data_IF_587909309443
#
_entry.id   IF_587909309443
#
_cell.length_a   1.000
_cell.length_b   1.000
_cell.length_c   1.000
_cell.angle_alpha   90.00
_cell.angle_beta   90.00
_cell.angle_gamma   90.00
#
_symmetry.space_group_name_H-M   'P 1'
#
loop_
_entity.id
_entity.type
_entity.pdbx_description
1 polymer ?
#
# COMPACT_ATOMS: atom_id res chain seq x y z
N UNK A 1 52.04 -31.00 -32.60
CA UNK A 1 51.16 -31.67 -31.18
C UNK A 1 50.73 -30.47 -30.47
N UNK A 2 49.14 -30.72 -30.31
CA UNK A 2 48.46 -30.17 -29.61
C UNK A 2 48.66 -30.20 -28.00
N UNK A 3 48.54 -29.44 -27.25
CA UNK A 3 48.41 -29.73 -26.57
C UNK A 3 47.20 -28.81 -25.38
N UNK A 4 46.31 -29.51 -24.61
CA UNK A 4 45.45 -29.47 -24.02
C UNK A 4 45.93 -29.05 -22.49
N UNK A 5 45.29 -27.92 -22.47
CA UNK A 5 45.43 -27.56 -20.47
C UNK A 5 44.23 -28.22 -19.55
N UNK A 6 44.78 -29.27 -18.83
CA UNK A 6 44.18 -30.13 -17.95
C UNK A 6 44.06 -29.72 -16.66
N UNK A 7 42.64 -28.26 -16.03
CA UNK A 7 42.53 -27.88 -14.49
C UNK A 7 42.33 -28.86 -14.13
N UNK A 8 42.75 -29.07 -12.65
CA UNK A 8 42.44 -29.20 -11.74
C UNK A 8 42.28 -28.21 -10.63
N UNK A 9 40.89 -28.82 -9.54
CA UNK A 9 40.43 -28.10 -8.83
C UNK A 9 40.89 -28.41 -8.04
N UNK A 10 41.48 -26.64 -6.97
CA UNK A 10 42.57 -26.75 -6.15
C UNK A 10 41.64 -27.24 -4.95
N UNK A 11 42.56 -28.31 -4.45
CA UNK A 11 41.75 -29.28 -3.44
C UNK A 11 41.36 -28.15 -2.11
N UNK A 12 42.72 -26.92 -1.68
CA UNK A 12 41.92 -26.13 -0.76
C UNK A 12 40.77 -24.91 -1.40
N UNK A 13 40.72 -25.12 -1.80
CA UNK A 13 39.25 -24.29 -1.95
C UNK A 13 37.53 -24.47 -2.17
N UNK A 14 37.20 -23.66 -1.31
CA UNK A 14 35.72 -24.34 -1.11
C UNK A 14 34.84 -23.12 -1.74
N UNK A 15 33.78 -23.61 -2.22
CA UNK A 15 32.51 -22.75 -2.43
C UNK A 15 31.94 -22.56 -1.70
N UNK A 16 31.70 -21.19 -0.81
CA UNK A 16 29.84 -20.81 -0.47
C UNK A 16 29.39 -20.43 -1.44
N UNK A 17 28.01 -20.43 -1.55
CA UNK A 17 27.03 -20.06 -1.70
C UNK A 17 25.33 -19.51 -1.16
N UNK A 18 25.73 -18.52 -1.35
CA UNK A 18 24.47 -17.72 -0.40
C UNK A 18 23.21 -17.32 -1.36
N UNK A 19 21.97 -18.52 -1.21
CA UNK A 19 21.09 -18.20 -1.87
C UNK A 19 20.05 -17.29 -1.00
N UNK A 20 19.67 -16.24 -1.81
CA UNK A 20 18.85 -14.98 -1.32
C UNK A 20 17.44 -15.69 -0.59
N UNK A 21 17.02 -16.49 -1.31
CA UNK A 21 15.47 -17.01 -0.97
C UNK A 21 14.38 -15.75 -1.24
N UNK A 22 15.20 -15.20 -2.58
CA UNK A 22 14.29 -13.77 -3.40
C UNK A 22 13.79 -14.02 -4.59
N UNK A 23 12.98 -13.64 -4.95
CA UNK A 23 11.98 -13.94 -6.35
C UNK A 23 12.60 -13.69 -7.56
N UNK A 24 13.41 -12.99 -7.29
CA UNK A 24 14.85 -12.36 -8.21
C UNK A 24 16.21 -13.56 -8.26
N UNK A 25 16.14 -14.22 -9.39
CA UNK A 25 17.38 -15.13 -9.59
C UNK A 25 18.65 -14.28 -9.72
N UNK A 26 18.84 -13.19 -9.30
CA UNK A 26 20.24 -12.69 -9.46
C UNK A 26 20.69 -12.50 -8.15
N UNK A 27 20.43 -13.09 -6.73
CA UNK A 27 20.92 -13.08 -5.38
C UNK A 27 21.73 -14.35 -5.29
N UNK A 28 21.81 -15.41 -6.23
CA UNK A 28 23.41 -16.20 -5.89
C UNK A 28 24.56 -15.71 -5.67
N UNK A 29 25.20 -15.30 -5.03
CA UNK A 29 26.42 -15.14 -4.57
C UNK A 29 27.25 -15.93 -4.68
N UNK A 30 28.38 -16.30 -5.09
CA UNK A 30 28.98 -17.70 -5.12
C UNK A 30 30.60 -16.83 -4.67
N UNK A 31 30.87 -17.40 -3.30
CA UNK A 31 32.43 -16.82 -2.92
C UNK A 31 33.13 -18.13 -2.91
N UNK A 32 34.39 -18.07 -3.80
CA UNK A 32 35.49 -18.75 -3.58
C UNK A 32 36.67 -18.78 -1.93
N UNK A 33 36.63 -19.51 -1.09
CA UNK A 33 37.72 -19.11 -0.33
C UNK A 33 38.44 -20.24 0.18
N UNK A 34 39.98 -19.65 0.27
CA UNK A 34 40.49 -20.75 0.54
C UNK A 34 40.65 -21.10 2.17
N UNK A 35 40.65 -22.59 1.77
CA UNK A 35 40.56 -23.53 2.89
C UNK A 35 41.70 -23.24 4.46
N UNK A 36 41.78 -21.78 4.50
CA UNK A 36 43.48 -21.38 5.47
C UNK A 36 42.70 -19.88 5.88
N UNK A 37 42.60 -19.97 7.35
CA UNK A 37 42.05 -18.78 8.37
C UNK A 37 40.76 -19.48 8.89
N UNK A 38 40.12 -18.81 9.98
CA UNK A 38 39.55 -20.06 11.28
C UNK A 38 38.22 -19.44 10.87
N UNK A 39 37.73 -18.18 10.00
CA UNK A 39 36.30 -17.45 9.94
C UNK A 39 35.94 -17.25 8.70
N UNK A 40 34.82 -16.98 8.48
CA UNK A 40 33.92 -16.60 7.00
C UNK A 40 34.48 -15.11 6.65
N UNK A 41 34.20 -14.63 8.30
CA UNK A 41 34.05 -12.86 7.86
C UNK A 41 33.25 -12.16 7.43
N UNK A 42 33.42 -11.01 6.68
CA UNK A 42 32.33 -10.21 5.82
C UNK A 42 30.92 -11.15 5.25
N UNK A 43 29.92 -11.30 5.88
CA UNK A 43 28.56 -12.06 5.10
C UNK A 43 28.17 -10.86 3.95
N UNK A 44 26.96 -11.49 3.18
CA UNK A 44 26.60 -10.55 1.91
C UNK A 44 25.71 -10.24 2.57
N UNK A 45 25.17 -8.87 1.81
CA UNK A 45 23.68 -8.01 2.36
C UNK A 45 22.87 -8.21 1.44
N UNK A 46 21.91 -8.23 2.21
CA UNK A 46 20.46 -9.06 0.79
C UNK A 46 19.16 -8.45 1.60
N UNK A 47 18.29 -7.98 0.16
CA UNK A 47 17.00 -7.10 0.68
C UNK A 47 16.27 -8.12 0.05
N UNK A 48 15.08 -7.89 0.75
CA UNK A 48 13.84 -8.47 -0.10
C UNK A 48 12.08 -7.63 0.66
N UNK A 49 11.91 -6.85 -0.22
CA UNK A 49 10.16 -5.83 -0.30
C UNK A 49 9.56 -6.63 0.80
N UNK A 50 9.10 -5.57 1.99
CA UNK A 50 8.59 -5.96 2.69
C UNK A 50 8.68 -7.02 3.99
N UNK A 51 10.15 -7.41 3.58
CA UNK A 51 10.82 -8.31 4.76
C UNK A 51 12.05 -7.87 5.63
N UNK A 52 11.88 -8.53 6.71
CA UNK A 52 13.25 -8.21 7.55
C UNK A 52 14.33 -9.66 7.29
N UNK A 53 15.40 -9.10 7.07
CA UNK A 53 16.13 -10.47 7.12
C UNK A 53 17.08 -10.68 8.18
N UNK A 54 16.75 -11.78 8.20
CA UNK A 54 17.04 -12.63 9.81
C UNK A 54 18.42 -13.80 10.01
N UNK A 55 19.05 -13.49 8.86
CA UNK A 55 20.40 -14.01 8.50
C UNK A 55 20.58 -14.85 7.59
N UNK A 56 21.75 -15.27 7.64
CA UNK A 56 22.36 -16.77 6.57
C UNK A 56 21.99 -17.66 7.88
N UNK A 57 21.92 -19.03 7.14
CA UNK A 57 21.34 -20.29 7.65
C UNK A 57 22.07 -21.28 6.70
N UNK A 58 21.72 -22.99 7.45
CA UNK A 58 22.62 -24.16 7.18
C UNK A 58 21.32 -24.52 5.81
N UNK A 59 20.23 -24.06 6.40
CA UNK A 59 18.86 -24.82 5.97
C UNK A 59 17.93 -23.53 5.68
N UNK A 60 17.38 -23.84 4.67
CA UNK A 60 15.90 -23.11 4.24
C UNK A 60 14.97 -22.68 5.62
N UNK A 61 14.59 -23.35 6.62
CA UNK A 61 14.18 -23.38 7.29
C UNK A 61 14.56 -23.59 8.71
N UNK A 62 15.15 -23.16 9.47
CA UNK A 62 15.49 -23.12 10.72
C UNK A 62 17.05 -23.14 10.36
N UNK A 63 17.71 -24.36 10.91
CA UNK A 63 19.53 -24.54 11.11
C UNK A 63 19.89 -23.80 11.43
N UNK A 64 21.39 -23.60 11.26
CA UNK A 64 22.52 -23.07 12.28
C UNK A 64 22.24 -21.82 11.52
N UNK A 65 22.52 -20.46 12.59
CA UNK A 65 23.17 -19.00 11.45
C UNK A 65 24.04 -19.04 11.61
N UNK A 66 24.49 -18.67 10.44
CA UNK A 66 25.86 -18.34 10.07
C UNK A 66 26.58 -16.56 10.48
N UNK A 67 27.61 -16.42 10.74
CA UNK A 67 27.90 -15.41 11.96
C UNK A 67 29.14 -15.24 10.49
N UNK A 68 29.99 -13.71 11.03
CA UNK A 68 31.00 -13.09 10.71
C UNK A 68 32.34 -14.03 11.42
N UNK A 69 31.90 -14.92 12.47
CA UNK A 69 32.99 -15.29 13.43
C UNK A 69 32.35 -17.01 13.16
N UNK A 70 31.95 -17.28 12.49
CA UNK A 70 31.98 -19.15 12.19
C UNK A 70 32.66 -19.50 11.47
N UNK A 71 33.18 -20.68 11.66
CA UNK A 71 34.34 -21.37 10.90
C UNK A 71 34.04 -21.63 9.68
N UNK A 72 34.93 -22.08 8.58
CA UNK A 72 34.86 -21.94 7.19
C UNK A 72 35.04 -23.42 7.56
N UNK A 73 33.65 -23.77 6.83
CA UNK A 73 33.54 -24.86 5.87
C UNK A 73 34.71 -25.95 5.49
N UNK A 74 34.68 -26.84 5.40
CA UNK A 74 35.70 -28.03 4.59
C UNK A 74 35.52 -28.74 3.64
N UNK A 75 34.25 -28.14 3.10
CA UNK A 75 33.30 -28.20 1.82
C UNK A 75 32.42 -27.64 1.36
N UNK A 76 32.03 -27.50 -0.10
CA UNK A 76 31.36 -26.83 -1.07
C UNK A 76 30.03 -26.59 -0.02
N UNK A 77 29.14 -25.51 0.17
CA UNK A 77 28.71 -25.21 1.17
C UNK A 77 27.40 -23.96 0.74
N UNK A 78 26.08 -24.50 1.14
CA UNK A 78 24.92 -23.34 0.91
C UNK A 78 24.72 -22.77 1.84
N UNK A 79 24.34 -21.56 2.27
CA UNK A 79 23.82 -21.08 2.81
C UNK A 79 22.82 -20.29 2.23
N UNK A 80 21.14 -20.38 3.21
CA UNK A 80 19.92 -19.56 2.91
C UNK A 80 19.77 -18.10 3.68
N UNK A 81 18.81 -17.36 2.94
CA UNK A 81 18.73 -16.32 3.54
C UNK A 81 17.44 -16.87 3.90
N UNK A 82 17.18 -16.40 5.57
CA UNK A 82 16.06 -16.36 6.10
C UNK A 82 15.00 -14.98 6.61
N UNK A 83 14.04 -15.17 6.08
CA UNK A 83 13.16 -14.21 6.27
C UNK A 83 12.07 -13.70 7.17
N UNK A 84 11.41 -12.37 8.13
CA UNK A 84 10.59 -12.53 8.67
C UNK A 84 10.05 -11.28 8.26
N UNK A 85 8.18 -11.98 7.53
CA UNK A 85 7.29 -10.37 7.01
C UNK A 85 7.44 -9.48 7.91
N UNK A 86 7.76 -8.05 7.39
CA UNK A 86 7.56 -6.98 7.82
C UNK A 86 5.98 -6.54 8.37
N UNK A 87 5.87 -6.08 9.42
CA UNK A 87 5.14 -4.87 9.65
C UNK A 87 5.49 -3.37 9.44
N UNK A 88 4.22 -3.12 9.10
CA UNK A 88 4.72 -1.28 8.44
C UNK A 88 3.18 -0.63 9.19
N UNK A 89 3.40 1.18 8.97
CA UNK A 89 2.91 1.76 9.73
C UNK A 89 2.38 2.75 8.69
N UNK A 90 1.15 3.23 8.35
CA UNK A 90 0.63 4.43 7.70
C UNK A 90 0.18 5.44 8.79
N UNK A 91 0.83 6.51 8.87
CA UNK A 91 0.55 7.56 9.43
C UNK A 91 -0.33 8.64 8.73
N UNK A 92 -1.75 9.23 9.47
CA UNK A 92 -2.84 9.61 8.48
C UNK A 92 -2.82 11.07 9.59
N UNK A 93 -2.08 11.91 8.53
CA UNK A 93 -2.61 13.64 9.48
C UNK A 93 -3.79 14.01 8.77
N UNK A 94 -4.56 14.46 10.00
CA UNK A 94 -5.88 15.30 9.67
C UNK A 94 -5.26 16.95 8.84
N UNK A 95 -4.57 17.14 8.66
CA UNK A 95 -3.97 18.29 7.79
C UNK A 95 -5.11 19.52 8.10
N UNK A 96 -5.19 19.62 9.31
CA UNK A 96 -6.16 20.57 10.17
C UNK A 96 -7.36 20.27 10.26
N UNK A 97 -7.69 19.02 9.48
CA UNK A 97 -9.01 18.60 9.66
C UNK A 97 -9.81 18.09 11.53
N UNK A 98 -10.63 17.75 11.45
CA UNK A 98 -11.05 17.45 13.67
C UNK A 98 -12.17 15.62 13.09
N UNK A 99 -11.05 14.90 14.02
CA UNK A 99 -9.98 15.21 15.90
C UNK A 99 -8.70 15.59 14.72
N UNK A 100 -7.82 16.80 15.17
CA UNK A 100 -6.93 16.61 15.53
C UNK A 100 -5.97 15.67 15.40
N UNK A 101 -6.23 14.81 15.46
CA UNK A 101 -5.21 13.78 16.10
C UNK A 101 -4.66 12.90 15.21
N UNK A 102 -3.61 12.60 14.79
CA UNK A 102 -2.90 11.80 13.87
C UNK A 102 -3.20 10.13 13.69
N UNK A 103 -3.84 9.61 13.01
CA UNK A 103 -4.58 8.31 13.50
C UNK A 103 -3.39 7.15 12.66
N UNK A 104 -2.82 6.06 13.25
CA UNK A 104 -1.64 5.21 12.97
C UNK A 104 -2.58 3.99 12.36
N UNK A 105 -2.25 3.65 11.25
CA UNK A 105 -2.31 1.76 10.83
C UNK A 105 -1.59 1.36 10.69
N UNK A 106 -1.35 0.05 11.74
CA UNK A 106 -0.35 -0.97 11.16
C UNK A 106 -0.85 -2.45 11.13
N UNK A 107 -0.05 -2.86 9.76
CA UNK A 107 -0.08 -3.91 9.40
C UNK A 107 0.76 -4.34 8.87
N UNK A 108 0.56 -5.98 8.90
CA UNK A 108 1.60 -7.05 8.21
C UNK A 108 1.92 -6.38 6.83
N UNK A 109 2.61 -6.91 5.62
CA UNK A 109 2.93 -6.60 4.25
C UNK A 109 2.06 -7.17 3.58
N UNK A 110 1.69 -6.61 2.48
CA UNK A 110 0.45 -6.83 1.86
C UNK A 110 -0.98 -7.59 2.50
N UNK A 111 -1.02 -7.17 3.58
CA UNK A 111 -2.62 -7.01 4.50
C UNK A 111 -3.38 -5.37 4.20
N UNK A 112 -4.57 -5.75 3.85
CA UNK A 112 -5.45 -4.89 3.15
C UNK A 112 -5.14 -4.10 4.32
N UNK A 113 -5.56 -2.76 4.26
CA UNK A 113 -5.48 -1.40 4.69
C UNK A 113 -6.62 -1.66 5.67
N UNK A 114 -7.80 -1.85 5.40
CA UNK A 114 -9.43 -2.09 5.99
C UNK A 114 -10.12 -0.64 5.71
N UNK A 115 -10.85 -0.25 6.65
CA UNK A 115 -12.22 0.89 6.89
C UNK A 115 -10.91 2.15 6.98
N UNK A 116 -10.92 3.18 6.55
CA UNK A 116 -10.26 4.47 6.62
C UNK A 116 -11.23 5.53 7.35
N UNK A 117 -10.56 6.36 8.51
CA UNK A 117 -11.04 7.35 9.35
C UNK A 117 -11.52 8.17 7.95
N UNK A 118 -12.92 8.77 8.53
CA UNK A 118 -13.38 9.89 7.68
C UNK A 118 -13.49 11.14 8.99
N UNK A 119 -13.13 12.31 8.48
CA UNK A 119 -12.59 13.48 9.49
C UNK A 119 -13.28 14.83 8.64
N UNK A 120 -13.76 15.39 9.63
CA UNK A 120 -14.25 16.80 9.08
C UNK A 120 -13.37 17.80 9.39
N UNK A 121 -13.51 19.13 8.41
CA UNK A 121 -12.85 20.47 8.59
C UNK A 121 -14.19 21.30 8.21
N UNK A 122 -14.65 22.56 9.16
CA UNK A 122 -15.41 23.39 9.08
C UNK A 122 -14.89 24.11 7.59
N UNK A 123 -16.09 24.23 6.42
CA UNK A 123 -15.67 25.09 5.13
C UNK A 123 -15.01 24.56 4.08
N UNK A 124 -14.95 22.95 4.18
CA UNK A 124 -14.32 22.06 3.35
C UNK A 124 -15.25 20.76 3.43
N UNK A 125 -14.45 19.64 2.32
CA UNK A 125 -14.90 18.57 1.60
C UNK A 125 -13.86 17.64 2.18
N UNK A 126 -13.98 16.78 2.59
CA UNK A 126 -13.30 15.62 2.83
C UNK A 126 -13.05 14.83 1.13
N UNK A 127 -11.74 14.79 1.09
CA UNK A 127 -11.36 13.87 -0.73
C UNK A 127 -9.92 12.46 0.26
N UNK A 128 -10.46 12.46 0.60
CA UNK A 128 -9.66 11.01 1.65
C UNK A 128 -8.22 11.21 1.66
N UNK A 129 -8.02 10.70 2.05
CA UNK A 129 -5.87 10.18 2.52
C UNK A 129 -5.39 10.10 1.26
N UNK A 130 -4.69 10.98 1.57
CA UNK A 130 -3.17 11.22 0.06
C UNK A 130 -1.92 11.10 0.68
N UNK A 131 -1.22 10.33 -0.03
CA UNK A 131 0.55 10.39 -0.03
C UNK A 131 0.81 11.89 -1.09
N UNK A 132 2.00 12.56 -0.40
CA UNK A 132 3.09 13.00 -1.30
C UNK A 132 3.87 12.94 -1.06
N UNK A 133 4.48 13.63 -2.68
CA UNK A 133 6.16 13.52 -2.78
C UNK A 133 7.25 14.81 -1.86
N UNK A 134 8.42 14.21 -1.96
CA UNK A 134 9.15 15.33 -1.48
C UNK A 134 9.19 16.32 -1.54
N UNK A 135 8.39 16.79 -2.46
CA UNK A 135 8.20 18.47 -3.35
C UNK A 135 6.62 18.72 -2.75
N UNK A 136 5.71 18.06 -1.91
CA UNK A 136 4.87 18.57 -1.39
C UNK A 136 3.61 18.21 -2.36
N UNK A 137 3.75 17.94 -3.39
CA UNK A 137 2.56 17.51 -4.62
C UNK A 137 1.70 16.02 -4.09
N UNK A 138 0.50 15.61 -4.39
CA UNK A 138 -0.12 14.95 -4.50
C UNK A 138 0.16 13.66 -5.38
N UNK A 139 -0.14 12.71 -4.78
CA UNK A 139 0.82 11.51 -5.30
C UNK A 139 -0.56 10.59 -5.84
N UNK A 140 -0.95 9.76 -4.63
CA UNK A 140 -1.82 9.08 -4.81
C UNK A 140 -2.87 8.43 -3.31
N UNK A 141 -3.73 7.75 -3.83
CA UNK A 141 -5.24 8.05 -2.51
C UNK A 141 -4.62 6.68 -2.10
N UNK A 142 -4.79 6.70 -0.92
CA UNK A 142 -5.39 5.45 -0.42
C UNK A 142 -6.96 5.11 0.28
N UNK A 143 -7.14 3.94 -0.47
CA UNK A 143 -7.83 3.27 -0.41
C UNK A 143 -8.08 2.16 0.61
N UNK A 144 -9.49 1.55 1.33
CA UNK A 144 -9.68 0.28 1.84
C UNK A 144 -8.30 -1.05 1.73
N UNK A 145 -9.24 -0.73 0.24
CA UNK A 145 -8.53 -2.23 -0.44
C UNK A 145 -7.19 -2.25 -0.70
N UNK A 146 -6.46 -1.07 -0.55
CA UNK A 146 -4.73 -0.67 -0.70
C UNK A 146 -4.13 -2.00 -0.03
N UNK A 147 -3.35 -2.75 -0.22
CA UNK A 147 -2.22 -3.61 0.36
C UNK A 147 -1.18 -3.00 1.05
N UNK A 148 -0.57 -3.50 2.43
CA UNK A 148 0.19 -2.39 3.12
C UNK A 148 1.42 -2.80 2.18
N UNK A 149 2.08 -1.50 2.00
CA UNK A 149 3.63 -1.66 1.11
C UNK A 149 4.56 -1.90 2.11
N UNK A 150 5.50 -2.40 1.84
CA UNK A 150 7.00 -2.44 2.09
C UNK A 150 7.36 -1.43 3.08
N UNK A 151 6.95 -0.29 3.22
CA UNK A 151 7.66 0.63 3.99
C UNK A 151 6.30 1.92 4.64
N UNK A 152 6.70 2.21 5.77
CA UNK A 152 6.21 3.20 6.75
C UNK A 152 6.32 4.32 5.38
N UNK A 153 4.37 4.82 5.28
CA UNK A 153 4.42 6.33 4.95
C UNK A 153 3.37 6.96 5.22
N UNK A 154 3.32 8.09 5.56
CA UNK A 154 2.53 9.21 5.92
C UNK A 154 1.42 9.78 4.67
N UNK A 155 0.49 9.60 4.85
CA UNK A 155 -1.00 10.16 4.37
C UNK A 155 -1.53 11.45 4.49
N UNK A 156 -1.95 12.32 3.86
CA UNK A 156 -2.67 13.76 4.78
C UNK A 156 -4.04 13.33 4.03
N UNK A 157 -4.74 13.87 4.99
CA UNK A 157 -6.13 14.27 4.53
C UNK A 157 -6.20 15.56 3.64
N UNK A 158 -7.11 15.01 2.02
CA UNK A 158 -7.05 16.34 1.36
C UNK A 158 -8.33 17.29 1.70
N UNK A 159 -8.06 18.67 1.34
CA UNK A 159 -9.57 19.09 1.35
C UNK A 159 -10.05 19.85 0.12
N UNK A 160 -11.11 20.09 -0.56
CA UNK A 160 -11.50 21.24 -0.57
C UNK A 160 -12.41 22.15 -0.43
N UNK A 161 -12.31 23.71 -0.53
CA UNK A 161 -13.02 24.66 -0.09
C UNK A 161 -14.54 24.29 -0.50
N UNK A 162 -15.51 24.23 0.62
CA UNK A 162 -16.93 24.69 0.07
C UNK A 162 -16.89 25.89 -0.74
N UNK A 163 -17.87 25.83 -1.58
CA UNK A 163 -17.63 27.57 -2.81
C UNK A 163 -19.42 26.95 -2.45
N UNK A 164 -19.76 28.18 -1.88
CA UNK A 164 -21.42 28.74 -1.60
C UNK A 164 -22.13 29.04 -2.71
N UNK A 165 -21.45 28.61 -4.02
CA UNK A 165 -21.60 28.93 -4.94
C UNK A 165 -22.50 27.74 -6.28
N UNK A 166 -23.79 27.38 -5.57
CA UNK A 166 -24.39 26.55 -6.35
C UNK A 166 -24.85 27.20 -7.96
N UNK A 167 -24.22 26.16 -8.81
CA UNK A 167 -24.63 26.11 -10.04
C UNK A 167 -25.67 25.04 -10.26
N UNK A 168 -26.43 25.47 -10.09
CA UNK A 168 -28.09 24.54 -10.77
C UNK A 168 -28.19 24.03 -11.86
N UNK A 169 -27.13 23.17 -12.41
CA UNK A 169 -26.58 23.03 -13.77
C UNK A 169 -27.87 21.93 -14.34
N UNK A 170 -28.48 22.04 -14.90
CA UNK A 170 -29.75 21.42 -15.61
C UNK A 170 -29.65 20.69 -16.82
N UNK A 171 -27.90 20.43 -17.10
CA UNK A 171 -27.51 19.59 -18.44
C UNK A 171 -26.44 18.10 -18.03
N UNK A 172 -26.69 17.65 -18.81
CA UNK A 172 -25.90 15.97 -19.02
C UNK A 172 -24.18 16.19 -19.06
N UNK A 173 -23.97 16.18 -17.74
CA UNK A 173 -22.55 16.64 -17.21
C UNK A 173 -21.61 14.92 -17.66
N UNK A 174 -20.36 15.14 -17.83
CA UNK A 174 -19.62 13.93 -17.57
C UNK A 174 -18.77 14.70 -16.17
N UNK A 175 -18.31 14.23 -15.17
CA UNK A 175 -17.14 14.69 -14.37
C UNK A 175 -16.40 13.30 -14.13
N UNK A 176 -15.26 13.23 -14.73
CA UNK A 176 -14.26 12.31 -14.69
C UNK A 176 -13.90 12.32 -13.08
N UNK A 177 -13.59 13.45 -12.86
CA UNK A 177 -13.02 13.72 -11.19
C UNK A 177 -13.72 15.28 -10.86
N UNK A 178 -14.91 15.15 -9.66
CA UNK A 178 -15.83 15.94 -9.12
C UNK A 178 -15.20 16.68 -7.76
N UNK A 179 -14.15 18.33 -7.42
CA UNK A 179 -14.21 18.54 -6.31
C UNK A 179 -14.95 19.53 -5.67
N UNK A 180 -16.10 20.11 -6.71
CA UNK A 180 -17.22 20.71 -6.31
C UNK A 180 -17.93 20.78 -5.52
N UNK A 181 -18.79 21.47 -5.05
CA UNK A 181 -20.07 21.08 -4.77
C UNK A 181 -21.41 21.56 -5.30
N UNK A 182 -22.11 20.42 -5.58
CA UNK A 182 -23.58 20.50 -6.93
C UNK A 182 -24.70 20.31 -5.74
N UNK A 183 -25.84 20.81 -6.33
CA UNK A 183 -27.28 21.08 -5.70
C UNK A 183 -28.25 19.83 -5.92
N UNK A 184 -27.63 19.45 -7.36
CA UNK A 184 -28.36 18.00 -7.84
C UNK A 184 -27.34 17.76 -8.59
N UNK A 185 -27.05 16.45 -9.20
CA UNK A 185 -26.66 15.58 -9.83
C UNK A 185 -27.56 15.44 -11.10
N UNK A 186 -27.65 15.52 -12.23
CA UNK A 186 -28.60 14.99 -12.73
C UNK A 186 -27.21 14.44 -13.90
N UNK A 187 -26.45 14.18 -14.05
CA UNK A 187 -25.30 13.52 -15.17
C UNK A 187 -24.42 12.72 -14.98
N UNK A 188 -23.33 12.43 -14.91
CA UNK A 188 -22.57 11.26 -14.92
C UNK A 188 -21.06 11.72 -14.10
N UNK A 189 -20.97 11.17 -13.01
CA UNK A 189 -19.91 11.64 -11.95
C UNK A 189 -19.11 10.43 -11.55
N UNK A 190 -18.01 10.42 -11.88
CA UNK A 190 -17.28 8.79 -12.33
C UNK A 190 -16.62 8.87 -10.87
N UNK A 191 -16.13 9.96 -10.15
CA UNK A 191 -15.24 10.34 -8.89
C UNK A 191 -15.64 11.46 -8.62
N UNK A 192 -16.39 11.11 -7.35
CA UNK A 192 -17.06 12.01 -6.14
C UNK A 192 -16.07 12.52 -5.72
N UNK A 193 -15.35 13.83 -5.32
CA UNK A 193 -14.37 14.34 -4.41
C UNK A 193 -15.41 15.61 -3.67
N UNK A 194 -16.33 15.72 -3.86
CA UNK A 194 -16.58 16.83 -3.56
C UNK A 194 -18.18 16.70 -2.77
N UNK A 195 -18.83 18.09 -3.13
CA UNK A 195 -20.22 17.59 -2.53
C UNK A 195 -21.54 17.48 -3.40
N UNK A 196 -22.17 16.56 -3.26
CA UNK A 196 -23.50 16.45 -4.14
C UNK A 196 -24.47 16.67 -3.16
N UNK A 197 -25.34 17.04 -2.94
CA UNK A 197 -26.31 17.15 -1.77
C UNK A 197 -27.26 16.60 -2.25
N UNK A 198 -28.06 16.14 -3.50
CA UNK A 198 -28.94 15.46 -4.12
C UNK A 198 -28.02 14.19 -5.04
N UNK A 199 -28.14 13.63 -5.63
CA UNK A 199 -28.08 12.51 -6.44
C UNK A 199 -29.34 11.82 -7.62
N UNK A 200 -29.29 12.24 -8.54
CA UNK A 200 -30.73 11.55 -9.49
C UNK A 200 -30.09 10.75 -10.53
N UNK A 201 -28.56 11.00 -10.44
CA UNK A 201 -28.02 10.08 -11.66
C UNK A 201 -26.61 9.29 -11.18
N UNK A 202 -25.80 9.17 -12.39
CA UNK A 202 -24.76 8.30 -11.72
C UNK A 202 -24.08 8.97 -10.96
N UNK A 203 -23.44 7.94 -9.77
CA UNK A 203 -22.10 8.31 -9.04
C UNK A 203 -21.44 7.14 -9.49
N UNK A 204 -19.99 7.10 -9.89
CA UNK A 204 -19.87 5.25 -10.10
C UNK A 204 -18.82 5.26 -8.26
N UNK A 205 -18.21 5.69 -8.50
CA UNK A 205 -17.14 5.90 -7.21
C UNK A 205 -17.52 7.82 -6.27
N UNK A 206 -17.67 6.84 -4.79
CA UNK A 206 -17.81 8.62 -3.96
C UNK A 206 -17.13 8.48 -3.27
N UNK A 207 -16.12 9.55 -2.86
CA UNK A 207 -14.93 9.67 -1.98
C UNK A 207 -15.62 10.70 -0.92
N UNK A 208 -16.42 11.60 -1.53
CA UNK A 208 -17.09 13.26 -0.77
C UNK A 208 -18.18 12.58 -0.53
N UNK A 209 -18.51 13.68 0.02
CA UNK A 209 -20.17 13.42 0.39
C UNK A 209 -21.10 13.74 -0.48
N UNK A 210 -22.74 12.78 -0.45
CA UNK A 210 -24.00 12.51 -1.51
C UNK A 210 -24.55 13.05 -0.15
N UNK A 211 -25.68 13.92 0.06
CA UNK A 211 -26.44 14.14 0.86
C UNK A 211 -27.81 13.18 0.93
N UNK A 212 -28.08 13.31 -0.79
CA UNK A 212 -29.32 11.93 -0.57
C UNK A 212 -28.84 11.31 -1.90
N UNK A 213 -28.73 9.97 -2.35
CA UNK A 213 -29.15 9.02 -3.39
C UNK A 213 -30.70 8.46 -3.59
N UNK A 214 -31.21 8.85 -5.51
CA UNK A 214 -31.93 7.96 -5.63
C UNK A 214 -31.65 7.16 -6.69
N UNK A 215 -30.50 6.90 -7.19
CA UNK A 215 -29.82 6.10 -7.81
C UNK A 215 -28.82 5.50 -7.59
N UNK A 216 -28.55 4.15 -7.82
CA UNK A 216 -27.09 3.48 -7.47
C UNK A 216 -26.03 4.28 -7.36
N UNK A 217 -25.22 3.98 -6.53
CA UNK A 217 -23.85 4.24 -6.29
C UNK A 217 -22.69 2.87 -6.62
N UNK A 218 -21.80 2.73 -7.66
CA UNK A 218 -20.97 1.86 -7.36
C UNK A 218 -20.18 1.53 -6.45
N UNK A 219 -19.23 2.33 -6.01
CA UNK A 219 -18.26 1.87 -5.25
C UNK A 219 -18.61 3.20 -3.80
N UNK A 220 -18.79 3.20 -2.33
CA UNK A 220 -18.96 4.58 -1.95
C UNK A 220 -17.81 3.98 -0.66
N UNK A 221 -16.78 4.93 -0.73
CA UNK A 221 -15.55 5.37 0.14
C UNK A 221 -15.47 6.55 1.43
N UNK A 222 -16.99 7.69 0.51
CA UNK A 222 -16.99 8.46 1.61
C UNK A 222 -18.15 8.53 2.46
N UNK A 223 -19.12 9.34 2.52
CA UNK A 223 -20.08 9.90 3.32
C UNK A 223 -21.37 9.64 2.24
N UNK A 224 -22.64 9.15 2.75
CA UNK A 224 -24.13 9.26 1.78
C UNK A 224 -24.86 9.45 3.24
N UNK A 225 -25.74 10.17 2.91
CA UNK A 225 -26.59 11.10 4.13
C UNK A 225 -27.82 9.59 3.83
N UNK A 226 -28.61 9.77 2.37
CA UNK A 226 -29.73 8.83 2.42
C UNK A 226 -29.31 8.16 1.29
N UNK A 227 -29.77 6.72 1.10
CA UNK A 227 -30.24 5.70 0.45
C UNK A 227 -31.72 5.30 -0.35
N UNK A 228 -31.59 5.43 -1.30
CA UNK A 228 -33.01 5.44 -1.87
C UNK A 228 -33.34 4.50 -3.13
N UNK A 229 -31.83 3.83 -3.79
CA UNK A 229 -31.66 2.79 -4.06
C UNK A 229 -31.17 1.67 -3.87
N UNK A 230 -29.73 2.02 -4.23
CA UNK A 230 -28.68 1.13 -3.92
C UNK A 230 -27.20 1.39 -3.73
N UNK A 231 -26.27 1.21 -2.76
CA UNK A 231 -24.65 1.29 -2.89
C UNK A 231 -24.18 -0.31 -3.03
N UNK A 232 -23.61 -0.33 -4.16
CA UNK A 232 -23.20 -1.73 -4.54
C UNK A 232 -21.94 -2.50 -3.77
N UNK A 233 -20.93 -1.61 -3.40
CA UNK A 233 -19.71 -1.45 -2.54
C UNK A 233 -19.65 -0.65 -1.47
N UNK A 234 -19.90 -0.82 -0.37
CA UNK A 234 -19.84 0.57 0.67
C UNK A 234 -18.75 -0.03 1.42
N UNK A 235 -17.77 0.90 1.55
CA UNK A 235 -16.16 0.85 3.23
C UNK A 235 -16.48 2.42 2.95
N UNK A 236 -17.29 3.24 3.11
CA UNK A 236 -17.64 4.20 3.87
C UNK A 236 -18.66 5.02 4.69
N UNK A 237 -19.41 5.89 4.58
CA UNK A 237 -20.46 5.85 6.13
C UNK A 237 -21.76 6.30 5.23
N UNK A 238 -22.66 5.63 5.43
CA UNK A 238 -24.44 5.61 5.29
C UNK A 238 -24.95 6.20 6.50
N UNK A 239 -25.82 7.32 6.82
CA UNK A 239 -26.72 7.52 7.84
C UNK A 239 -27.83 7.16 7.83
N UNK A 240 -28.60 7.25 6.50
CA UNK A 240 -30.50 6.22 6.36
C UNK A 240 -30.76 5.42 5.21
N UNK A 241 -30.99 4.45 5.41
CA UNK A 241 -31.14 3.42 3.99
C UNK A 241 -33.09 3.26 4.09
N UNK A 242 -33.50 3.64 3.16
CA UNK A 242 -35.42 3.50 3.03
C UNK A 242 -35.26 2.47 2.26
N UNK A 243 -36.25 1.99 2.95
CA UNK A 243 -37.17 0.29 2.60
C UNK A 243 -36.86 -0.78 1.31
N UNK A 244 -36.73 0.20 0.50
CA UNK A 244 -36.29 -0.70 -0.92
C UNK A 244 -35.03 -0.36 -1.56
N UNK A 245 -34.50 0.11 -0.23
CA UNK A 245 -32.41 0.22 -0.72
C UNK A 245 -32.03 -0.83 -0.32
N UNK A 246 -30.74 -1.08 -0.95
CA UNK A 246 -29.56 -1.62 -0.39
C UNK A 246 -28.32 -1.05 -0.65
N UNK A 247 -27.44 -1.90 0.59
CA UNK A 247 -26.17 -2.24 0.52
C UNK A 247 -25.67 -3.22 0.46
N UNK A 248 -24.30 -3.24 0.31
CA UNK A 248 -23.46 -4.71 0.06
C UNK A 248 -22.11 -4.06 0.32
#
# INVERSE_FOLDING_TARGET
>A
RQYTAVWKQDSNIVILTFDGQNDTKDQLMIYNILTGGDTIGKLPEVTKEGYHFLGWFTAKEGGTELTAASKKPHKNTTYYAQWAIGTYTYTLDPNGGTPNSTTKITKVYKENIGILPIISKEGYIFNGWWSRNDKGNWVSALEPNSAMEGQDTAYYARWTRKIDTYSDTTGVYLYSHFEGSLKKNTGTVVNNFGLIERNVSTVTTNYGEVGATETAISNNYGHVGTVEDKIISNNGVVDLVIDTASIR
#
